data_IF_176787078818
#
_entry.id   IF_176787078818
#
_cell.length_a   1.000
_cell.length_b   1.000
_cell.length_c   1.000
_cell.angle_alpha   90.00
_cell.angle_beta   90.00
_cell.angle_gamma   90.00
#
_symmetry.space_group_name_H-M   'P 1'
#
loop_
_entity.id
_entity.type
_entity.pdbx_description
1 polymer ?
#
# COMPACT_ATOMS: atom_id res chain seq x y z
N UNK A 1 -8.13 -6.52 10.37
CA UNK A 1 -7.50 -5.96 9.65
C UNK A 1 -7.38 -5.72 8.42
N UNK A 2 -8.09 -4.83 7.93
CA UNK A 2 -8.50 -4.39 6.30
C UNK A 2 -7.92 -5.04 5.25
N UNK A 3 -8.40 -5.44 3.90
CA UNK A 3 -7.93 -6.19 2.91
C UNK A 3 -6.17 -5.60 2.49
N UNK A 4 -6.30 -4.64 2.59
CA UNK A 4 -5.33 -3.51 2.15
C UNK A 4 -4.16 -3.76 3.22
N UNK A 5 -4.58 -3.94 4.28
CA UNK A 5 -3.44 -4.23 5.73
C UNK A 5 -2.96 -5.43 5.07
N UNK A 6 -3.66 -6.63 4.79
CA UNK A 6 -2.96 -8.22 4.90
C UNK A 6 -2.37 -8.49 3.83
N UNK A 7 -2.55 -7.58 2.62
CA UNK A 7 -1.77 -7.25 1.68
C UNK A 7 -0.51 -6.58 1.68
N UNK A 8 -0.44 -5.98 2.54
CA UNK A 8 0.66 -4.98 2.58
C UNK A 8 1.45 -5.57 3.77
N UNK A 9 0.80 -6.23 4.53
CA UNK A 9 1.62 -7.22 5.57
C UNK A 9 2.29 -8.07 4.40
N UNK A 10 2.07 -8.75 3.33
CA UNK A 10 2.86 -9.87 2.27
C UNK A 10 3.50 -9.50 2.15
N UNK A 11 3.45 -8.25 1.68
CA UNK A 11 5.01 -7.03 0.90
C UNK A 11 6.31 -7.16 1.40
N UNK A 12 6.22 -7.48 2.89
CA UNK A 12 6.79 -7.71 4.07
C UNK A 12 7.27 -9.15 4.04
N UNK A 13 7.13 -10.31 3.63
CA UNK A 13 7.44 -11.68 3.83
C UNK A 13 9.02 -11.83 3.48
N UNK A 14 9.58 -12.57 4.31
CA UNK A 14 10.50 -12.81 3.79
C UNK A 14 10.57 -14.12 2.73
N UNK A 15 9.84 -14.84 2.33
CA UNK A 15 9.14 -15.17 1.39
C UNK A 15 8.93 -14.34 0.02
N UNK A 16 9.86 -14.70 -1.28
CA UNK A 16 9.93 -14.25 -2.15
C UNK A 16 9.11 -13.94 -3.09
N UNK A 17 8.17 -15.54 -2.82
CA UNK A 17 6.86 -15.74 -4.18
C UNK A 17 5.77 -14.67 -3.29
N UNK A 18 5.56 -15.09 -1.96
CA UNK A 18 4.51 -14.40 -1.56
C UNK A 18 4.45 -12.87 -1.17
N UNK A 19 5.99 -12.49 -1.61
CA UNK A 19 6.24 -11.03 -1.58
C UNK A 19 5.34 -10.46 -2.90
N UNK A 20 6.33 -10.87 -4.12
CA UNK A 20 5.42 -10.97 -5.21
C UNK A 20 4.24 -10.83 -5.51
N UNK A 21 3.89 -11.73 -4.87
CA UNK A 21 2.30 -12.04 -5.14
C UNK A 21 1.40 -11.05 -4.53
N UNK A 22 1.80 -10.79 -3.20
CA UNK A 22 1.25 -9.32 -2.24
C UNK A 22 1.43 -8.16 -3.64
N UNK A 23 2.89 -7.91 -3.70
CA UNK A 23 2.86 -6.52 -4.56
C UNK A 23 1.75 -6.48 -5.84
N UNK A 24 1.62 -7.70 -6.63
CA UNK A 24 0.55 -7.87 -7.77
C UNK A 24 -0.70 -7.67 -7.26
N UNK A 25 -0.83 -8.19 -6.27
CA UNK A 25 -2.28 -8.12 -5.61
C UNK A 25 -3.02 -6.54 -4.91
N UNK A 26 -1.48 -5.78 -4.84
CA UNK A 26 -1.45 -4.50 -4.27
C UNK A 26 -1.28 -3.20 -5.59
N UNK A 27 -0.76 -4.16 -6.80
CA UNK A 27 -0.85 -3.26 -8.32
C UNK A 27 -2.21 -3.57 -8.73
N UNK A 28 -3.34 -4.69 -8.35
CA UNK A 28 -4.22 -4.55 -9.19
C UNK A 28 -5.33 -4.09 -8.25
N UNK A 29 -5.14 -3.30 -6.78
CA UNK A 29 -6.22 -2.94 -6.21
C UNK A 29 -6.23 -1.49 -6.23
N UNK A 30 -4.99 -1.10 -6.69
CA UNK A 30 -4.60 0.59 -6.74
C UNK A 30 -5.83 1.69 -6.94
N UNK A 31 -6.53 1.45 -7.57
CA UNK A 31 -7.26 1.75 -8.42
C UNK A 31 -9.03 1.66 -7.99
N UNK A 32 -8.91 0.81 -7.04
CA UNK A 32 -10.47 0.51 -6.24
C UNK A 32 -10.84 1.83 -5.56
N UNK A 33 -12.16 1.70 -5.05
CA UNK A 33 -13.03 3.22 -4.79
C UNK A 33 -12.19 2.85 -3.15
N UNK A 34 -11.72 4.07 -2.28
CA UNK A 34 -11.58 4.10 -1.26
C UNK A 34 -9.86 3.68 -0.55
N UNK A 35 -9.40 3.47 -1.97
CA UNK A 35 -7.80 2.55 -1.99
C UNK A 35 -6.52 3.92 -0.96
N UNK A 36 -6.77 4.72 -1.83
CA UNK A 36 -5.72 5.86 -1.28
C UNK A 36 -6.33 6.61 0.34
N UNK A 37 -7.88 6.76 0.73
CA UNK A 37 -8.17 7.07 1.91
C UNK A 37 -7.70 5.93 2.99
N UNK A 38 -7.69 4.65 2.69
CA UNK A 38 -7.41 3.35 3.58
C UNK A 38 -5.35 3.85 3.64
N UNK A 39 -5.12 3.27 2.96
CA UNK A 39 -3.66 3.84 3.06
C UNK A 39 -3.20 5.11 4.19
N UNK A 40 -4.13 6.18 3.43
CA UNK A 40 -3.61 7.31 4.38
C UNK A 40 -4.21 6.85 5.87
N UNK A 41 -5.30 6.63 6.25
CA UNK A 41 -5.54 5.92 7.24
C UNK A 41 -4.37 4.80 8.59
N UNK A 42 -3.89 3.66 7.51
CA UNK A 42 -3.52 2.83 8.00
C UNK A 42 -1.59 4.12 8.30
N UNK A 43 -1.02 5.01 7.56
CA UNK A 43 0.01 5.44 7.69
C UNK A 43 -0.40 6.54 9.33
N UNK A 44 -1.26 6.92 9.57
CA UNK A 44 -1.26 7.92 10.69
C UNK A 44 -1.97 7.32 11.73
N UNK A 45 -2.31 6.20 11.60
CA UNK A 45 -2.67 5.15 13.04
C UNK A 45 -1.60 4.97 13.58
N UNK A 46 -1.47 5.44 14.98
CA UNK A 46 -0.51 5.32 16.11
C UNK A 46 -0.24 4.16 16.17
N UNK A 47 -1.03 3.29 16.08
CA UNK A 47 -1.06 1.48 17.16
C UNK A 47 -0.88 0.75 15.61
N UNK A 48 -0.63 1.13 14.68
CA UNK A 48 -0.04 -0.03 13.55
C UNK A 48 1.47 -0.31 13.64
N UNK A 49 1.99 -1.18 13.23
CA UNK A 49 3.08 -1.34 13.25
C UNK A 49 4.12 -0.64 12.22
N UNK A 50 5.82 0.02 12.56
CA UNK A 50 5.95 0.79 12.20
C UNK A 50 6.54 0.12 10.28
N UNK A 51 6.87 -1.02 10.26
CA UNK A 51 7.09 -1.80 9.15
C UNK A 51 6.05 -1.40 7.99
N UNK A 52 4.39 -1.54 8.46
CA UNK A 52 3.68 -1.72 7.91
C UNK A 52 3.22 0.19 7.59
N UNK A 53 3.30 0.78 8.72
CA UNK A 53 3.25 2.20 7.89
C UNK A 53 4.30 2.93 6.68
N UNK A 54 5.51 2.15 7.14
CA UNK A 54 6.46 2.81 5.81
C UNK A 54 6.15 2.10 4.40
N UNK A 55 5.66 0.54 4.30
CA UNK A 55 5.15 0.12 3.33
C UNK A 55 4.45 1.15 2.87
N UNK A 56 2.78 1.29 3.43
CA UNK A 56 1.78 1.78 3.24
C UNK A 56 2.16 3.59 2.32
N UNK A 57 3.56 4.75 3.28
CA UNK A 57 3.69 5.66 2.76
C UNK A 57 4.73 5.18 1.39
N UNK A 58 5.40 4.71 0.97
CA UNK A 58 5.94 4.37 0.07
C UNK A 58 5.09 3.71 -1.36
N UNK A 59 4.26 2.84 -1.16
CA UNK A 59 3.22 2.71 -2.06
C UNK A 59 2.04 4.44 -2.18
N UNK A 60 1.74 4.67 -1.66
CA UNK A 60 0.97 5.91 -1.67
C UNK A 60 1.49 7.25 -2.83
N UNK A 61 3.46 7.13 -1.76
CA UNK A 61 3.76 8.25 -2.68
C UNK A 61 4.07 8.04 -4.21
N UNK A 62 4.49 6.71 -4.63
CA UNK A 62 4.98 6.01 -5.57
C UNK A 62 3.22 5.88 -6.86
N UNK A 63 2.17 5.79 -6.10
CA UNK A 63 1.27 6.07 -6.68
C UNK A 63 0.93 7.67 -7.35
N UNK A 64 0.94 8.50 -6.05
CA UNK A 64 0.50 9.72 -6.51
C UNK A 64 1.49 10.21 -7.38
N UNK A 65 3.19 9.91 -7.16
CA UNK A 65 4.05 10.19 -8.27
C UNK A 65 3.78 9.50 -9.99
N UNK A 66 3.18 8.65 -9.93
CA UNK A 66 2.92 8.03 -11.67
C UNK A 66 1.15 8.54 -11.95
N UNK A 67 0.28 8.89 -11.10
CA UNK A 67 -1.24 9.59 -11.70
C UNK A 67 -1.21 11.02 -10.87
N UNK A 68 -0.48 11.36 -10.56
CA UNK A 68 -1.39 13.00 -10.43
C UNK A 68 -0.47 13.75 -11.88
N UNK A 69 -0.97 14.08 -12.85
CA UNK A 69 -1.17 14.90 -13.83
C UNK A 69 -0.34 16.04 -13.52
N UNK A 70 0.78 16.43 -14.18
CA UNK A 70 1.24 17.60 -14.71
C UNK A 70 0.26 18.13 -15.57
N UNK A 71 -0.41 18.94 -15.75
CA UNK A 71 -1.66 19.81 -16.62
C UNK A 71 -0.52 20.85 -16.28
N UNK A 72 -0.10 21.22 -17.60
CA UNK A 72 0.67 21.88 -18.35
C UNK A 72 0.17 21.90 -20.09
#
# INVERSE_FOLDING_TARGET
MDEIGVILQGTLSPNPDERKAAEQRLDQIQYAPHHLPTLLQIIVHANSHISLRQVAAIHFKNFIAKNWSHHH
#
